data_IF_658408988171
#
_entry.id   IF_658408988171
#
_cell.length_a   1.000
_cell.length_b   1.000
_cell.length_c   1.000
_cell.angle_alpha   90.00
_cell.angle_beta   90.00
_cell.angle_gamma   90.00
#
_symmetry.space_group_name_H-M   'P 1'
#
loop_
_entity.id
_entity.type
_entity.pdbx_description
1 polymer ?
#
# COMPACT_ATOMS: atom_id res chain seq x y z
N UNK A 1 0.88 24.01 1.92
CA UNK A 1 1.94 23.55 1.81
C UNK A 1 1.58 22.22 1.34
N UNK A 2 2.19 21.85 -0.01
CA UNK A 2 2.67 20.49 -0.29
C UNK A 2 3.38 19.65 0.44
N UNK A 3 3.45 18.38 1.03
CA UNK A 3 4.76 17.69 1.15
C UNK A 3 5.55 17.96 -0.15
N UNK A 4 6.71 18.53 -0.55
CA UNK A 4 7.59 18.03 -1.37
C UNK A 4 7.96 16.54 -1.45
N UNK A 5 8.00 15.68 -2.61
CA UNK A 5 8.49 14.85 -2.79
C UNK A 5 10.10 14.46 -2.70
N UNK A 6 11.05 14.48 -1.77
CA UNK A 6 12.14 14.42 -1.82
C UNK A 6 12.31 13.05 -2.50
N UNK A 7 13.38 13.26 -3.26
CA UNK A 7 13.54 11.98 -4.16
C UNK A 7 14.32 11.18 -3.15
N UNK A 8 14.09 9.62 -3.30
CA UNK A 8 14.99 8.78 -2.86
C UNK A 8 16.18 8.34 -3.13
N UNK A 9 17.44 7.88 -2.51
CA UNK A 9 18.38 7.69 -2.58
C UNK A 9 18.38 5.65 -3.71
N UNK A 10 19.31 6.01 -4.42
CA UNK A 10 19.35 4.88 -5.44
C UNK A 10 19.28 3.32 -4.79
N UNK A 11 19.01 3.37 -3.34
CA UNK A 11 18.78 2.01 -2.43
C UNK A 11 18.56 2.75 -1.31
N UNK A 12 17.37 3.30 -1.10
CA UNK A 12 16.85 3.36 -0.07
C UNK A 12 17.02 2.68 0.98
N UNK A 13 17.70 2.97 2.14
CA UNK A 13 17.40 2.01 3.57
C UNK A 13 15.84 1.93 4.23
N UNK A 14 15.30 1.29 4.79
CA UNK A 14 14.19 0.83 5.42
C UNK A 14 13.41 2.03 5.80
N UNK A 15 14.34 2.92 6.60
CA UNK A 15 13.96 4.13 7.49
C UNK A 15 13.34 5.25 6.39
N UNK A 16 14.39 5.26 5.63
CA UNK A 16 14.16 6.48 4.41
C UNK A 16 12.79 5.79 3.50
N UNK A 17 12.54 4.43 3.50
CA UNK A 17 11.53 4.71 2.87
C UNK A 17 10.25 4.41 3.26
N UNK A 18 10.36 4.20 4.44
CA UNK A 18 8.92 4.61 5.47
C UNK A 18 8.09 5.85 5.06
N UNK A 19 9.52 6.77 5.71
CA UNK A 19 9.46 8.03 6.01
C UNK A 19 8.33 8.80 4.79
N UNK A 20 9.34 8.00 2.95
CA UNK A 20 8.59 8.10 1.96
C UNK A 20 7.35 7.88 2.14
N UNK A 21 7.01 6.63 2.17
CA UNK A 21 5.73 5.97 2.09
C UNK A 21 4.23 7.31 2.54
N UNK A 22 4.73 7.41 4.04
CA UNK A 22 3.87 8.07 5.14
C UNK A 22 4.24 9.38 4.88
N UNK A 23 4.51 9.52 3.49
CA UNK A 23 4.75 11.50 3.15
C UNK A 23 3.99 11.75 2.04
N UNK A 24 3.93 10.86 1.22
CA UNK A 24 3.54 10.49 -0.02
C UNK A 24 2.28 11.21 -0.25
N UNK A 25 1.25 12.60 -1.21
CA UNK A 25 0.30 13.03 -1.13
C UNK A 25 -0.17 11.86 -2.48
N UNK A 26 -0.65 10.74 -1.91
CA UNK A 26 -1.07 9.71 -3.33
C UNK A 26 -2.46 9.68 -3.26
N UNK A 27 -3.42 9.99 -1.95
CA UNK A 27 -4.79 10.24 -2.37
C UNK A 27 -5.08 11.46 -2.28
N UNK A 28 -4.35 12.18 -3.28
CA UNK A 28 -4.63 13.47 -4.12
C UNK A 28 -5.35 12.91 -5.31
N UNK A 29 -4.88 12.02 -5.69
CA UNK A 29 -5.51 11.12 -6.97
C UNK A 29 -6.08 9.71 -7.20
N UNK A 30 -5.49 8.85 -5.84
CA UNK A 30 -5.73 7.40 -5.17
C UNK A 30 -7.09 7.30 -4.61
N UNK A 31 -7.70 6.05 -4.39
CA UNK A 31 -8.29 5.96 -3.39
C UNK A 31 -8.36 5.15 -2.79
N UNK A 32 -8.64 4.91 -1.55
CA UNK A 32 -8.41 3.55 -0.72
C UNK A 32 -9.62 2.31 -1.19
N UNK A 33 -8.51 1.57 -1.85
CA UNK A 33 -9.76 0.33 -2.03
C UNK A 33 -9.77 -0.70 -1.09
N UNK A 34 -10.87 -1.18 -1.24
CA UNK A 34 -11.61 -2.30 -0.22
C UNK A 34 -10.88 -3.66 -0.46
N UNK A 35 -10.04 -4.05 1.10
CA UNK A 35 -9.55 -5.26 1.28
C UNK A 35 -10.62 -6.36 1.49
N UNK A 36 -11.10 -7.32 0.56
CA UNK A 36 -12.27 -8.50 0.95
C UNK A 36 -11.64 -9.83 1.00
N UNK A 37 -12.09 -10.20 1.84
CA UNK A 37 -12.14 -11.93 1.42
C UNK A 37 -12.46 -12.61 0.45
N UNK A 38 -11.97 -13.68 -0.30
CA UNK A 38 -12.40 -14.37 -1.23
C UNK A 38 -12.72 -15.49 -0.84
N UNK A 39 -14.25 -15.70 -0.12
CA UNK A 39 -14.83 -16.86 0.29
C UNK A 39 -14.16 -18.36 -0.43
N UNK A 40 -14.83 -18.77 -1.61
CA UNK A 40 -14.89 -19.60 -2.67
C UNK A 40 -13.22 -19.97 -2.78
N UNK A 41 -12.16 -19.15 -2.58
CA UNK A 41 -10.50 -19.10 -2.79
C UNK A 41 -10.03 -19.92 -1.18
N UNK A 42 -10.31 -19.14 -0.04
CA UNK A 42 -10.39 -19.13 0.93
C UNK A 42 -10.77 -20.65 1.42
N UNK A 43 -11.88 -20.88 1.34
CA UNK A 43 -12.34 -22.45 1.58
C UNK A 43 -11.47 -23.60 0.55
N UNK A 44 -11.13 -23.04 -0.31
CA UNK A 44 -10.28 -23.94 -1.25
C UNK A 44 -8.99 -24.58 -0.43
N UNK A 45 -8.19 -23.36 -0.27
CA UNK A 45 -6.99 -23.30 0.54
C UNK A 45 -6.82 -23.79 1.77
N UNK A 46 -8.25 -24.24 2.96
CA UNK A 46 -7.68 -23.68 3.90
C UNK A 46 -7.03 -22.74 4.60
N UNK A 47 -7.08 -21.57 4.11
CA UNK A 47 -6.69 -20.43 4.25
C UNK A 47 -7.43 -18.82 4.03
N UNK A 48 -7.09 -17.95 4.95
CA UNK A 48 -7.59 -16.68 4.79
C UNK A 48 -6.81 -16.06 3.41
N UNK A 49 -7.71 -15.54 2.48
CA UNK A 49 -7.19 -15.45 1.28
C UNK A 49 -8.09 -13.82 0.96
N UNK A 50 -7.14 -12.94 1.19
CA UNK A 50 -8.16 -11.72 0.55
C UNK A 50 -7.46 -10.87 -0.56
N UNK A 51 -8.41 -10.23 -1.25
CA UNK A 51 -8.18 -9.44 -2.73
C UNK A 51 -8.70 -7.72 -2.43
N UNK A 52 -8.55 -7.02 -3.75
CA UNK A 52 -9.19 -6.35 -3.86
C UNK A 52 -10.36 -6.64 -4.73
N UNK A 53 -11.37 -5.62 -4.27
CA UNK A 53 -12.99 -5.83 -4.45
C UNK A 53 -13.53 -5.85 -5.81
#
# INVERSE_FOLDING_TARGET
MMAESQPLSAAPEGAEYLRAVLRAPVYEAAQITPLQKMEKLSSRLDNVVAGEA
#
